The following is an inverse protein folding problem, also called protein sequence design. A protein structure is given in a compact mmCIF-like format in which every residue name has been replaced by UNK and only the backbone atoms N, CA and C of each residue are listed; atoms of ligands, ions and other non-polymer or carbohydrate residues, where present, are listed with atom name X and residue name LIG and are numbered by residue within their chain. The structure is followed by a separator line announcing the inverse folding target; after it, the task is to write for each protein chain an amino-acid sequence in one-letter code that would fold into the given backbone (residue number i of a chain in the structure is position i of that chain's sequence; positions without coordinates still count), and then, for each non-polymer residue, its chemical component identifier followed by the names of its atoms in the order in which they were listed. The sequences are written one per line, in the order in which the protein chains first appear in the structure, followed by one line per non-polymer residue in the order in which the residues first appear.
data_IF_908946799045
#
_entry.id   IF_908946799045
#
_cell.length_a   1.000
_cell.length_b   1.000
_cell.length_c   1.000
_cell.angle_alpha   90.00
_cell.angle_beta   90.00
_cell.angle_gamma   90.00
#
_symmetry.space_group_name_H-M   'P 1'
#
loop_
_entity.id
_entity.type
_entity.pdbx_description
1 polymer ?
#
# COMPACT_ATOMS: atom_id res chain seq x y z
N UNK A 1 7.51 0.02 -23.31
CA UNK A 1 8.66 -0.16 -22.02
C UNK A 1 7.53 -0.98 -20.96
N UNK A 2 8.02 -2.30 -20.17
CA UNK A 2 6.61 -2.05 -19.32
C UNK A 2 6.99 -1.39 -18.26
N UNK A 3 5.85 -0.76 -17.68
CA UNK A 3 5.23 -0.14 -16.63
C UNK A 3 6.09 -1.04 -15.13
N UNK A 4 6.96 -0.41 -14.42
CA UNK A 4 7.25 -1.27 -13.49
C UNK A 4 6.30 -1.21 -12.25
N UNK A 5 5.98 -1.87 -11.16
CA UNK A 5 5.05 -1.91 -10.33
C UNK A 5 5.43 -0.80 -9.51
N UNK A 6 6.75 -0.02 -9.38
CA UNK A 6 6.80 1.11 -8.38
C UNK A 6 5.91 2.19 -8.95
N UNK A 7 5.80 2.60 -10.49
CA UNK A 7 5.43 3.30 -11.49
C UNK A 7 3.75 3.37 -11.07
N UNK A 8 2.98 1.79 -11.69
CA UNK A 8 1.70 1.38 -11.06
C UNK A 8 1.33 2.24 -9.34
N UNK A 9 2.11 1.76 -8.75
CA UNK A 9 2.20 2.66 -7.29
C UNK A 9 1.99 3.84 -7.10
N UNK A 10 2.04 4.54 -8.20
CA UNK A 10 2.78 6.14 -8.07
C UNK A 10 3.70 6.65 -7.36
N UNK A 11 4.91 5.40 -7.61
CA UNK A 11 6.25 5.50 -6.62
C UNK A 11 6.96 6.54 -7.72
N UNK A 12 6.62 7.94 -7.76
CA UNK A 12 8.00 8.88 -8.33
C UNK A 12 9.40 8.84 -7.85
N UNK A 13 10.66 9.16 -8.74
CA UNK A 13 11.89 9.85 -7.87
C UNK A 13 11.84 10.80 -7.32
N UNK A 14 12.75 10.21 -6.07
CA UNK A 14 13.10 11.14 -4.94
C UNK A 14 11.86 11.41 -4.03
N UNK A 15 10.88 9.69 -3.79
CA UNK A 15 10.10 10.07 -2.69
C UNK A 15 10.20 8.89 -1.99
N UNK A 16 9.24 9.08 -0.86
CA UNK A 16 9.38 8.20 0.15
C UNK A 16 8.58 7.38 0.18
N UNK A 17 8.77 5.79 1.16
CA UNK A 17 8.34 4.69 0.69
C UNK A 17 8.30 4.53 2.34
N UNK A 18 6.68 3.61 2.63
CA UNK A 18 6.78 2.84 3.78
C UNK A 18 6.47 1.68 3.21
N UNK A 19 7.03 0.78 4.15
CA UNK A 19 6.41 -0.86 3.97
C UNK A 19 5.98 -1.36 4.96
N UNK A 20 5.08 -2.22 5.05
CA UNK A 20 4.68 -2.80 6.79
C UNK A 20 5.90 -4.18 6.76
N UNK A 21 6.26 -4.50 5.78
CA UNK A 21 7.18 -5.73 5.88
C UNK A 21 8.07 -5.31 4.56
N UNK A 22 9.27 -4.90 5.10
CA UNK A 22 10.58 -4.70 4.50
C UNK A 22 10.96 -5.79 3.78
N UNK A 23 10.87 -7.13 3.59
CA UNK A 23 11.14 -8.20 3.27
C UNK A 23 10.68 -8.04 1.61
N UNK A 24 9.67 -7.69 1.69
CA UNK A 24 8.76 -7.27 0.20
C UNK A 24 9.68 -5.93 -0.67
N UNK A 25 10.36 -5.49 -0.15
CA UNK A 25 11.08 -4.31 -0.85
C UNK A 25 11.41 -4.76 -2.03
N UNK A 26 12.13 -6.07 -2.00
CA UNK A 26 12.68 -6.44 -3.80
C UNK A 26 12.19 -6.66 -4.60
N UNK A 27 10.35 -7.23 -4.42
CA UNK A 27 9.16 -7.36 -5.16
C UNK A 27 8.90 -5.64 -5.85
N UNK A 28 9.13 -4.77 -5.30
CA UNK A 28 9.06 -3.57 -5.91
C UNK A 28 10.11 -2.93 -7.02
N UNK A 29 11.45 -3.58 -6.40
CA UNK A 29 12.35 -3.12 -7.42
C UNK A 29 11.99 -3.29 -9.17
N UNK A 30 12.59 -2.79 -9.80
CA UNK A 30 13.39 -1.92 -9.84
C UNK A 30 12.53 -0.39 -9.33
N UNK A 31 12.81 0.46 -8.29
CA UNK A 31 13.04 1.59 -7.59
C UNK A 31 12.96 2.55 -8.37
N UNK A 32 12.49 3.65 -9.01
CA UNK A 32 12.76 5.14 -9.48
C UNK A 32 13.92 5.76 -8.62
N UNK A 33 14.92 6.27 -8.82
CA UNK A 33 16.03 7.17 -8.64
C UNK A 33 15.57 7.90 -7.54
N UNK A 34 16.50 7.75 -6.35
CA UNK A 34 15.96 8.64 -5.22
C UNK A 34 15.63 8.02 -4.38
N UNK A 35 14.52 7.06 -4.82
CA UNK A 35 13.38 6.47 -3.28
C UNK A 35 14.44 6.48 -1.98
N UNK A 36 13.35 6.41 -1.27
CA UNK A 36 13.98 6.12 -0.01
C UNK A 36 13.10 5.77 0.65
N UNK A 37 13.35 4.19 1.73
CA UNK A 37 12.50 3.77 2.45
C UNK A 37 12.84 4.57 3.98
N UNK A 38 11.33 4.40 4.26
CA UNK A 38 11.14 5.34 5.57
C UNK A 38 10.34 4.61 6.41
N UNK A 39 10.78 4.50 7.91
CA UNK A 39 10.50 3.96 9.03
C UNK A 39 8.88 3.95 9.62
N UNK A 40 8.78 5.71 9.61
CA UNK A 40 7.48 6.23 9.60
C UNK A 40 6.53 6.59 8.54
N UNK A 41 5.02 5.56 9.02
CA UNK A 41 4.13 6.47 8.08
C UNK A 41 3.81 7.56 7.47
N UNK A 42 4.25 8.01 8.35
CA UNK A 42 4.29 10.27 8.46
C UNK A 42 5.07 10.53 7.91
N UNK A 43 6.00 10.13 7.62
CA UNK A 43 7.34 10.74 6.62
C UNK A 43 6.92 10.23 5.09
N UNK A 44 6.23 8.78 4.87
CA UNK A 44 6.30 8.33 3.49
C UNK A 44 5.13 8.65 2.48
N UNK A 45 5.55 9.27 1.34
CA UNK A 45 4.82 9.36 -0.02
C UNK A 45 3.97 8.25 -0.18
N UNK A 46 4.28 7.37 -0.27
CA UNK A 46 3.77 6.27 0.07
C UNK A 46 3.94 5.25 0.23
N UNK A 47 2.74 4.54 1.14
CA UNK A 47 2.92 3.62 1.74
C UNK A 47 1.79 2.24 1.39
N UNK A 48 2.95 1.33 2.02
CA UNK A 48 2.28 -0.19 1.10
C UNK A 48 2.13 -1.32 2.43
N UNK A 49 1.15 -1.37 2.36
CA UNK A 49 0.66 -2.43 3.86
C UNK A 49 0.40 -4.05 3.35
N UNK A 50 1.46 -4.82 3.62
CA UNK A 50 1.34 -6.01 3.04
C UNK A 50 0.26 -7.16 3.97
N UNK A 51 -0.49 -7.91 3.75
CA UNK A 51 -1.15 -8.78 4.52
C UNK A 51 -1.82 -10.06 3.62
N UNK A 52 -1.43 -10.68 4.25
CA UNK A 52 -1.72 -12.33 3.80
C UNK A 52 -2.78 -12.49 4.01
N UNK A 53 -3.69 -11.44 4.81
CA UNK A 53 -5.19 -12.33 5.52
C UNK A 53 -5.74 -10.97 5.81
N UNK A 54 -6.77 -10.95 5.72
CA UNK A 54 -7.83 -9.68 6.06
C UNK A 54 -7.77 -9.41 7.07
N UNK A 55 -7.85 -10.26 8.35
CA UNK A 55 -6.90 -9.62 9.24
C UNK A 55 -6.03 -9.12 10.09
N UNK A 56 -5.15 -9.74 9.43
CA UNK A 56 -3.73 -9.02 9.41
C UNK A 56 -3.88 -7.49 8.63
N UNK A 57 -4.24 -7.21 7.45
CA UNK A 57 -4.73 -5.88 7.27
C UNK A 57 -5.38 -5.28 8.41
N UNK A 58 -6.89 -5.25 8.69
CA UNK A 58 -7.39 -4.83 10.07
C UNK A 58 -6.10 -4.42 10.97
N UNK A 59 -5.73 -5.30 11.63
CA UNK A 59 -4.57 -5.16 12.56
C UNK A 59 -3.21 -4.19 12.07
N UNK A 60 -3.14 -4.13 11.35
CA UNK A 60 -2.38 -2.89 10.38
C UNK A 60 -2.82 -1.68 10.54
N UNK A 61 -4.30 -1.73 9.61
CA UNK A 61 -4.91 -0.59 9.37
C UNK A 61 -5.08 0.09 10.60
N UNK A 62 -5.44 -0.55 11.67
CA UNK A 62 -6.45 -0.34 12.99
C UNK A 62 -5.28 0.47 13.58
N UNK A 63 -3.77 -0.24 13.96
CA UNK A 63 -2.66 0.30 14.55
C UNK A 63 -2.15 1.33 14.18
N UNK A 64 -1.94 2.13 12.80
CA UNK A 64 -2.03 3.09 12.38
C UNK A 64 -3.22 4.06 11.77
N UNK A 65 -4.38 4.10 12.42
CA UNK A 65 -5.22 4.85 11.64
C UNK A 65 -5.16 5.89 12.03
N UNK A 66 -4.80 6.54 13.20
CA UNK A 66 -4.30 7.94 12.87
C UNK A 66 -3.43 8.57 12.27
N UNK A 67 -2.62 7.62 11.25
CA UNK A 67 -1.75 8.54 10.38
C UNK A 67 -1.65 8.02 8.86
N UNK A 68 -2.81 6.74 8.83
CA UNK A 68 -3.24 6.69 7.34
C UNK A 68 -3.42 7.40 5.88
N UNK A 69 -3.42 8.81 6.65
CA UNK A 69 -3.74 10.02 5.70
C UNK A 69 -3.17 10.65 5.65
N UNK A 70 -1.67 10.54 6.23
CA UNK A 70 -0.43 11.12 5.85
C UNK A 70 0.16 11.11 4.66
N UNK A 71 0.44 9.73 4.34
CA UNK A 71 0.69 9.44 2.88
C UNK A 71 0.04 9.74 1.72
N UNK A 72 0.35 10.24 0.63
CA UNK A 72 -0.58 10.69 -0.39
C UNK A 72 -0.98 9.31 -1.35
N UNK A 73 -0.64 8.24 -1.36
CA UNK A 73 -0.69 6.99 -1.27
C UNK A 73 -0.92 6.08 -0.18
N UNK A 74 -2.27 5.16 -0.44
CA UNK A 74 -1.92 3.76 0.60
C UNK A 74 -2.00 2.70 -0.05
N UNK A 75 -1.33 1.87 -0.14
CA UNK A 75 -1.60 0.86 -1.11
C UNK A 75 -1.87 -0.59 -0.34
N UNK A 76 -2.61 -1.45 -0.23
CA UNK A 76 -2.78 -2.77 0.78
C UNK A 76 -2.54 -4.11 -0.52
N UNK A 77 -1.26 -4.34 0.00
CA UNK A 77 -0.82 -5.97 -0.87
C UNK A 77 -1.44 -7.19 -0.38
N UNK A 78 -2.52 -7.71 -1.27
CA UNK A 78 -3.28 -9.04 -0.39
C UNK A 78 -2.62 -10.27 -1.76
N UNK A 79 -2.82 -11.60 -1.06
CA UNK A 79 -2.54 -12.50 -1.66
C UNK A 79 -3.59 -12.40 -3.36
N UNK A 80 -2.93 -12.76 -4.46
CA UNK A 80 -4.10 -12.64 -5.77
C UNK A 80 -4.79 -14.34 -5.87
N UNK A 81 -5.99 -13.94 -5.51
CA UNK A 81 -7.10 -14.68 -5.71
C UNK A 81 -7.63 -14.99 -3.91
N UNK A 82 -7.31 -13.74 -3.06
CA UNK A 82 -8.19 -13.79 -1.81
C UNK A 82 -9.57 -12.33 -2.09
N UNK A 83 -10.49 -12.61 -1.46
CA UNK A 83 -11.48 -11.61 -1.54
C UNK A 83 -10.89 -10.12 -1.34
N UNK A 84 -10.75 -9.24 -2.55
CA UNK A 84 -10.46 -7.78 -2.34
C UNK A 84 -11.46 -7.15 -1.63
N UNK A 85 -13.16 -7.82 -1.82
CA UNK A 85 -14.22 -6.98 -1.43
C UNK A 85 -13.99 -6.74 0.89
N UNK A 86 -13.20 -8.29 1.20
CA UNK A 86 -12.90 -8.55 2.34
C UNK A 86 -11.64 -7.19 2.74
N UNK A 87 -10.62 -6.67 1.97
CA UNK A 87 -9.85 -5.94 2.01
C UNK A 87 -10.83 -4.47 1.81
N UNK A 88 -11.41 -4.29 1.49
CA UNK A 88 -11.77 -2.68 1.16
C UNK A 88 -12.70 -2.83 2.48
N UNK A 89 -13.13 -3.79 2.73
CA UNK A 89 -14.56 -3.64 4.01
C UNK A 89 -13.23 -2.94 5.33
N UNK A 90 -12.19 -3.60 5.16
CA UNK A 90 -11.13 -3.82 6.45
C UNK A 90 -10.89 -1.45 5.87
N UNK A 91 -10.71 -1.72 4.99
CA UNK A 91 -10.42 -0.20 4.84
C UNK A 91 -11.79 1.22 5.36
N UNK A 92 -12.92 0.56 5.14
CA UNK A 92 -13.61 0.79 5.40
C UNK A 92 -14.08 0.96 6.86
N UNK A 93 -13.68 0.23 7.64
CA UNK A 93 -13.89 0.64 9.48
C UNK A 93 -13.12 1.18 9.61
N UNK A 94 -11.56 1.82 8.98
CA UNK A 94 -10.91 3.12 9.50
C UNK A 94 -11.29 3.84 8.92
N UNK A 95 -12.40 3.93 7.77
CA UNK A 95 -12.52 5.44 7.53
C UNK A 95 -11.75 5.73 6.35
N UNK A 96 -11.41 4.48 5.28
CA UNK A 96 -10.82 4.60 4.18
C UNK A 96 -11.54 3.94 3.21
N UNK A 97 -11.69 4.42 2.11
CA UNK A 97 -12.15 4.08 0.26
C UNK A 97 -11.37 3.61 -0.38
N UNK A 98 -11.91 2.04 -0.88
CA UNK A 98 -10.87 1.86 -2.23
C UNK A 98 -10.77 3.17 -3.25
N UNK A 99 -10.12 2.90 -3.91
CA UNK A 99 -9.45 4.11 -5.44
C UNK A 99 -9.35 3.72 -6.30
N UNK A 100 -8.46 2.20 -6.16
CA UNK A 100 -8.17 1.46 -7.04
C UNK A 100 -7.36 0.40 -7.10
N UNK A 101 -7.43 -0.62 -7.97
CA UNK A 101 -6.69 -1.47 -7.78
C UNK A 101 -5.64 -2.28 -9.07
N UNK A 102 -4.56 -2.85 -8.66
CA UNK A 102 -3.18 -3.14 -9.59
C UNK A 102 -2.56 -4.23 -8.99
N UNK A 103 -2.51 -5.00 -9.92
CA UNK A 103 -2.16 -6.42 -9.91
C UNK A 103 -0.01 -6.07 -10.00
N UNK A 104 0.36 -6.43 -8.44
CA UNK A 104 1.88 -6.66 -8.60
C UNK A 104 2.67 -7.51 -9.06
N UNK A 105 2.26 -8.95 -9.29
CA UNK A 105 2.81 -9.66 -9.84
C UNK A 105 1.28 -11.16 -10.10
N UNK A 106 2.07 -12.27 -10.48
CA UNK A 106 0.81 -13.35 -10.16
C UNK A 106 0.25 -13.60 -8.92
N UNK A 107 0.78 -13.42 -8.09
CA UNK A 107 1.26 -13.90 -6.51
C UNK A 107 0.22 -13.13 -5.90
N UNK A 108 0.01 -11.31 -6.02
CA UNK A 108 -0.10 -10.31 -5.07
C UNK A 108 -0.78 -9.59 -5.81
N UNK A 109 -2.14 -8.78 -5.68
CA UNK A 109 -2.86 -7.75 -6.27
C UNK A 109 -2.48 -6.71 -4.90
N UNK A 110 -2.53 -5.00 -4.92
CA UNK A 110 -2.06 -3.67 -4.75
C UNK A 110 -3.98 -3.01 -5.08
N UNK A 111 -4.19 -3.50 -3.49
CA UNK A 111 -6.19 -2.19 -3.68
C UNK A 111 -5.33 -0.56 -2.85
N UNK A 112 -5.38 0.40 -3.93
CA UNK A 112 -5.33 1.46 -3.28
C UNK A 112 -6.31 2.34 -2.21
N UNK A 113 -6.09 2.05 -1.04
CA UNK A 113 -7.00 3.00 -0.30
C UNK A 113 -6.78 4.79 0.11
N UNK A 114 -7.87 5.53 0.19
CA UNK A 114 -7.45 6.79 0.81
C UNK A 114 -8.66 7.32 1.34
N UNK A 115 -7.93 7.99 2.26
CA UNK A 115 -9.14 8.77 3.13
C UNK A 115 -10.15 9.28 2.88
N UNK A 116 -11.47 9.55 2.79
CA UNK A 116 -12.61 10.36 2.84
C UNK A 116 -11.94 11.78 3.50
N UNK A 117 -11.47 12.44 2.54
CA UNK A 117 -11.55 14.09 2.62
C UNK A 117 -12.46 14.50 2.82
N UNK A 118 -12.55 15.19 4.29
CA UNK A 118 -13.84 16.19 4.28
C UNK A 118 -13.34 17.33 3.76
#
# INVERSE_FOLDING_TARGET
MATTIAEKLQIKPNTTIWLSHNEHLGRLTPLPAGVRQVDLLEAASVAIVFADEPASARETLTAHKGELTAPGALWVAYPAGDAVEDVAAVGAEVGLRPDGQVAMDDTWSLVRLRGERD
#
